data_IF_837057228543
#
_entry.id   IF_837057228543
#
_cell.length_a   1.000
_cell.length_b   1.000
_cell.length_c   1.000
_cell.angle_alpha   90.00
_cell.angle_beta   90.00
_cell.angle_gamma   90.00
#
_symmetry.space_group_name_H-M   'P 1'
#
loop_
_entity.id
_entity.type
_entity.pdbx_description
1 polymer ?
#
# COMPACT_ATOMS: atom_id res chain seq x y z
N UNK A 1 -0.73 18.85 -6.34
CA UNK A 1 0.47 18.45 -5.60
C UNK A 1 0.63 18.24 -4.04
N UNK A 2 -0.51 18.84 -3.32
CA UNK A 2 -0.29 19.10 -2.69
C UNK A 2 -0.83 17.27 -1.79
N UNK A 3 -1.50 16.48 -2.58
CA UNK A 3 -2.46 15.60 -2.08
C UNK A 3 -0.94 14.56 -2.02
N UNK A 4 -0.17 14.67 -3.39
CA UNK A 4 1.27 13.82 -3.32
C UNK A 4 2.05 13.49 -2.15
N UNK A 5 2.13 15.05 -1.81
CA UNK A 5 3.30 15.50 -0.74
C UNK A 5 2.42 14.72 0.61
N UNK A 6 1.41 14.67 1.21
CA UNK A 6 0.28 14.22 2.31
C UNK A 6 0.36 12.29 2.51
N UNK A 7 0.85 11.75 0.74
CA UNK A 7 0.64 10.51 1.03
C UNK A 7 2.33 10.10 1.38
N UNK A 8 3.40 11.32 0.40
CA UNK A 8 4.61 10.30 0.76
C UNK A 8 5.19 10.94 2.61
N UNK A 9 4.59 12.17 3.32
CA UNK A 9 4.87 12.17 4.70
C UNK A 9 4.25 10.53 5.01
N UNK A 10 2.71 10.23 4.62
CA UNK A 10 1.87 8.89 5.63
C UNK A 10 2.85 8.19 5.05
N UNK A 11 3.62 8.05 3.78
CA UNK A 11 4.37 6.57 3.70
C UNK A 11 5.77 6.63 4.46
N UNK A 12 6.30 7.81 4.60
CA UNK A 12 7.71 8.18 5.51
C UNK A 12 7.53 7.81 6.87
N UNK A 13 6.03 7.97 7.27
CA UNK A 13 5.55 7.01 8.78
C UNK A 13 5.73 5.99 8.93
N UNK A 14 4.84 5.30 7.94
CA UNK A 14 4.58 3.99 8.11
C UNK A 14 6.13 2.94 7.86
N UNK A 15 6.80 3.58 6.85
CA UNK A 15 7.90 3.02 6.71
C UNK A 15 9.07 3.14 8.21
N UNK A 16 8.66 4.30 9.05
CA UNK A 16 9.21 4.09 10.29
C UNK A 16 8.70 3.12 11.45
N UNK A 17 6.88 3.14 11.31
CA UNK A 17 6.35 2.52 12.20
C UNK A 17 7.18 0.90 11.83
N UNK A 18 7.50 0.41 10.31
CA UNK A 18 7.69 -1.07 9.93
C UNK A 18 8.88 -1.39 10.64
N UNK A 19 10.14 -0.55 10.59
CA UNK A 19 11.43 -0.72 10.95
C UNK A 19 11.74 -0.62 12.33
N UNK A 20 10.82 -0.45 13.15
CA UNK A 20 10.86 -0.27 14.68
C UNK A 20 9.91 -1.71 15.23
N UNK A 21 8.40 -1.77 14.33
CA UNK A 21 8.09 -2.31 15.10
C UNK A 21 8.34 -4.02 15.51
N UNK A 22 8.19 -4.91 16.49
CA UNK A 22 8.50 -6.34 16.55
C UNK A 22 7.60 -7.23 16.07
N UNK A 23 6.41 -6.55 16.17
CA UNK A 23 5.26 -7.66 16.17
C UNK A 23 5.30 -8.04 14.61
N UNK A 24 5.22 -8.92 13.74
CA UNK A 24 5.04 -9.51 12.70
C UNK A 24 3.81 -9.24 11.99
N UNK A 25 2.43 -9.09 12.99
CA UNK A 25 1.09 -8.91 12.27
C UNK A 25 1.24 -7.58 12.18
N UNK A 26 1.67 -6.50 12.99
CA UNK A 26 1.90 -5.53 12.45
C UNK A 26 2.51 -4.94 11.78
N UNK A 27 3.72 -5.51 11.19
CA UNK A 27 4.40 -6.01 10.23
C UNK A 27 3.74 -5.97 8.94
N UNK A 28 2.86 -7.11 8.84
CA UNK A 28 2.00 -7.38 7.62
C UNK A 28 1.04 -6.16 7.39
N UNK A 29 0.52 -5.59 8.39
CA UNK A 29 -0.28 -4.42 8.30
C UNK A 29 0.16 -3.52 7.81
N UNK A 30 1.56 -2.94 7.86
CA UNK A 30 2.11 -1.77 7.05
C UNK A 30 2.41 -2.20 5.99
N UNK A 31 3.07 -3.37 5.60
CA UNK A 31 3.31 -3.78 4.21
C UNK A 31 2.05 -3.35 3.38
N UNK A 32 0.80 -4.23 3.36
CA UNK A 32 -0.69 -3.74 3.31
C UNK A 32 -0.95 -2.06 2.88
N UNK A 33 -0.66 -1.47 4.37
CA UNK A 33 -0.58 -0.13 4.44
C UNK A 33 0.15 0.48 3.50
N UNK A 34 1.28 0.54 3.26
CA UNK A 34 2.38 0.89 2.47
C UNK A 34 1.84 0.85 0.89
N UNK A 35 1.44 -0.88 0.69
CA UNK A 35 1.04 -0.94 -0.98
C UNK A 35 -0.54 -0.09 -1.50
N UNK A 36 -1.38 0.03 -0.68
CA UNK A 36 -2.15 0.80 -0.89
C UNK A 36 -1.92 2.04 -0.82
N UNK A 37 -1.13 2.46 -0.49
CA UNK A 37 -0.16 4.45 -0.06
C UNK A 37 0.24 4.56 -1.86
N UNK A 38 1.02 3.37 -2.06
CA UNK A 38 1.65 3.38 -3.47
C UNK A 38 0.61 3.22 -4.37
N UNK A 39 -0.20 2.49 -4.54
CA UNK A 39 -1.36 2.77 -5.66
C UNK A 39 -2.28 4.04 -5.90
N UNK A 40 -2.05 4.69 -4.59
CA UNK A 40 -3.07 6.02 -4.68
C UNK A 40 -1.56 7.13 -4.93
N UNK A 41 -0.72 6.91 -4.99
CA UNK A 41 0.17 8.05 -5.10
C UNK A 41 0.52 7.57 -6.78
N UNK A 42 0.75 6.45 -7.40
CA UNK A 42 0.48 6.40 -8.53
C UNK A 42 -0.64 6.83 -9.51
N UNK A 43 -1.94 6.47 -8.99
CA UNK A 43 -3.31 7.28 -9.17
C UNK A 43 -2.96 8.61 -9.40
N UNK A 44 -2.42 9.27 -8.49
CA UNK A 44 -2.37 10.92 -8.58
C UNK A 44 -1.39 11.50 -8.99
N UNK A 45 -0.10 10.89 -9.17
CA UNK A 45 0.75 11.03 -10.38
C UNK A 45 0.11 10.78 -11.89
N UNK A 46 -0.50 9.39 -12.40
CA UNK A 46 -1.24 9.16 -13.62
C UNK A 46 -2.25 10.49 -13.93
N UNK A 47 -3.21 10.77 -12.59
CA UNK A 47 -3.94 12.11 -12.98
C UNK A 47 -3.01 13.63 -13.39
N UNK A 48 -2.14 13.82 -12.83
CA UNK A 48 -1.47 14.88 -12.46
C UNK A 48 -0.69 14.96 -14.14
N UNK A 49 0.25 13.94 -14.31
CA UNK A 49 0.67 13.76 -15.71
C UNK A 49 -0.40 13.97 -17.21
N UNK A 50 -1.62 13.30 -16.83
CA UNK A 50 -2.77 13.02 -17.58
C UNK A 50 -1.96 11.90 -18.81
N UNK A 51 -1.20 11.14 -18.07
CA UNK A 51 -0.60 9.86 -18.91
C UNK A 51 -1.41 8.61 -18.77
N UNK A 52 -2.31 8.19 -19.43
CA UNK A 52 -2.73 6.69 -20.09
C UNK A 52 -1.68 5.32 -19.74
N UNK A 53 -0.55 5.36 -19.79
CA UNK A 53 -0.09 4.49 -19.91
C UNK A 53 0.83 4.26 -18.33
N UNK A 54 0.79 5.24 -17.09
CA UNK A 54 0.99 5.26 -15.87
C UNK A 54 -0.68 4.88 -15.66
N UNK A 55 -1.86 5.11 -15.73
CA UNK A 55 -3.34 4.89 -15.24
C UNK A 55 -3.27 3.15 -15.90
N UNK A 56 -2.29 2.78 -16.78
CA UNK A 56 -2.65 1.04 -17.20
C UNK A 56 -1.61 0.45 -15.79
N UNK A 57 -0.49 1.27 -15.47
CA UNK A 57 0.17 0.95 -14.58
C UNK A 57 -0.58 0.57 -13.15
N UNK A 58 -0.99 1.57 -12.53
CA UNK A 58 -1.76 2.01 -11.49
C UNK A 58 -3.20 0.73 -11.60
N UNK A 59 -3.69 0.00 -12.85
CA UNK A 59 -4.44 -0.67 -12.69
C UNK A 59 -3.82 -1.86 -12.40
N UNK A 60 -3.18 -2.42 -13.13
CA UNK A 60 -2.25 -3.49 -12.58
C UNK A 60 -2.09 -3.80 -11.02
N UNK A 61 -1.40 -2.49 -10.65
CA UNK A 61 -0.55 -2.48 -9.49
C UNK A 61 -2.20 -2.33 -8.31
N UNK A 62 -2.88 -1.78 -8.76
CA UNK A 62 -4.10 -2.00 -8.01
C UNK A 62 -4.78 -3.48 -7.57
N UNK A 63 -4.70 -4.52 -8.80
CA UNK A 63 -4.69 -5.85 -8.72
C UNK A 63 -4.24 -6.09 -8.10
N UNK A 64 -2.73 -6.15 -7.90
CA UNK A 64 -1.79 -7.27 -7.30
C UNK A 64 -2.00 -6.55 -5.58
N UNK A 65 -2.12 -5.02 -5.53
CA UNK A 65 -2.85 -4.95 -4.33
C UNK A 65 -3.55 -5.80 -3.19
N UNK A 66 -4.76 -6.04 -4.13
CA UNK A 66 -5.99 -6.16 -3.78
C UNK A 66 -5.64 -8.04 -3.56
N UNK A 67 -4.94 -8.73 -4.49
CA UNK A 67 -4.57 -9.82 -3.92
C UNK A 67 -3.47 -9.79 -2.45
N UNK A 68 -3.06 -9.05 -2.58
CA UNK A 68 -1.70 -8.92 -1.43
C UNK A 68 -2.48 -8.87 0.00
N UNK A 69 -3.83 -7.85 -0.15
CA UNK A 69 -4.83 -7.62 1.34
C UNK A 69 -5.59 -9.17 1.81
N UNK A 70 -6.31 -9.99 0.35
CA UNK A 70 -6.66 -11.18 0.19
C UNK A 70 -5.47 -12.19 1.19
N UNK A 71 -4.48 -11.86 0.60
CA UNK A 71 -3.85 -13.24 1.14
C UNK A 71 -3.25 -12.91 2.51
N UNK A 72 -2.79 -11.33 3.13
CA UNK A 72 -2.48 -11.34 4.09
C UNK A 72 -3.76 -11.41 5.39
N UNK A 73 -5.34 -10.83 4.74
CA UNK A 73 -6.23 -11.34 5.62
C UNK A 73 -6.40 -12.59 5.79
N UNK A 74 -6.32 -13.79 4.97
CA UNK A 74 -5.94 -15.11 5.44
C UNK A 74 -5.50 -15.61 6.07
N UNK A 75 -4.10 -15.15 6.34
CA UNK A 75 -2.81 -15.80 6.74
C UNK A 75 -2.72 -15.29 8.43
N UNK A 76 -3.89 -13.61 8.36
CA UNK A 76 -4.80 -13.50 10.05
C UNK A 76 -5.38 -13.93 10.39
N UNK A 77 -6.79 -14.46 9.67
CA UNK A 77 -7.42 -15.23 9.88
C UNK A 77 -7.34 -17.01 10.18
N UNK A 78 -6.50 -17.22 9.50
CA UNK A 78 -6.22 -18.95 9.56
C UNK A 78 -5.19 -19.07 10.86
N UNK A 79 -4.41 -17.75 11.70
CA UNK A 79 -3.68 -18.33 12.87
C UNK A 79 -5.10 -17.81 14.49
N UNK A 80 -6.37 -17.34 14.28
CA UNK A 80 -7.33 -16.94 15.45
C UNK A 80 -7.57 -18.68 15.22
N UNK A 81 -7.73 -19.26 14.36
CA UNK A 81 -8.17 -20.76 14.64
C UNK A 81 -7.36 -21.49 14.91
N UNK A 82 -5.98 -21.66 15.30
CA UNK A 82 -4.91 -22.27 15.74
C UNK A 82 -4.79 -22.06 17.68
#
# INVERSE_FOLDING_TARGET
>A
MIYSGIYLAILTIIFLHFIFVQDRYQKLLDVASLSSKITVLIFLYAFSTRDIFILEVFFFYALFSAVEMIFIGYVLTRRDLE
#
